data_IF_008783509527
#
_entry.id   IF_008783509527
#
_cell.length_a   1.000
_cell.length_b   1.000
_cell.length_c   1.000
_cell.angle_alpha   90.00
_cell.angle_beta   90.00
_cell.angle_gamma   90.00
#
_symmetry.space_group_name_H-M   'P 1'
#
loop_
_entity.id
_entity.type
_entity.pdbx_description
1 polymer ?
#
# COMPACT_ATOMS: atom_id res chain seq x y z
N UNK A 1 -17.72 -39.12 6.18
CA UNK A 1 -17.43 -37.31 6.36
C UNK A 1 -16.60 -37.64 7.78
N UNK A 2 -15.10 -37.45 7.31
CA UNK A 2 -14.11 -37.66 8.14
C UNK A 2 -14.80 -36.06 8.50
N UNK A 3 -14.22 -36.09 10.34
CA UNK A 3 -15.23 -35.20 11.26
C UNK A 3 -13.53 -34.33 11.79
N UNK A 4 -12.80 -32.77 11.13
CA UNK A 4 -12.42 -32.26 11.20
C UNK A 4 -11.94 -31.98 12.17
N UNK A 5 -10.71 -33.09 13.48
CA UNK A 5 -10.33 -32.74 14.58
C UNK A 5 -9.51 -31.21 14.67
N UNK A 6 -9.19 -30.76 15.99
CA UNK A 6 -8.43 -29.65 16.42
C UNK A 6 -6.93 -30.32 16.03
N UNK A 7 -6.19 -31.51 15.69
CA UNK A 7 -4.99 -32.17 15.73
C UNK A 7 -4.90 -31.91 14.10
N UNK A 8 -6.10 -32.28 13.29
CA UNK A 8 -6.10 -31.93 11.94
C UNK A 8 -5.42 -30.63 11.20
N UNK A 9 -6.08 -29.37 12.23
CA UNK A 9 -5.73 -28.56 11.84
C UNK A 9 -4.74 -27.18 12.04
N UNK A 10 -4.14 -28.44 13.37
CA UNK A 10 -2.78 -27.73 13.77
C UNK A 10 -1.27 -28.48 13.41
N UNK A 11 -1.67 -29.75 12.41
CA UNK A 11 -0.91 -30.42 12.13
C UNK A 11 -0.87 -29.89 10.55
N UNK A 12 -1.59 -29.21 9.67
CA UNK A 12 -1.40 -28.92 8.95
C UNK A 12 -0.90 -27.45 8.77
N UNK A 13 -1.33 -26.57 9.75
CA UNK A 13 -0.81 -25.21 10.32
C UNK A 13 0.66 -25.62 10.61
N UNK A 14 1.32 -26.29 11.03
CA UNK A 14 2.89 -26.94 10.25
C UNK A 14 3.09 -27.25 9.75
N UNK A 15 2.57 -27.94 9.11
CA UNK A 15 3.12 -28.08 7.73
C UNK A 15 3.30 -26.96 6.60
N UNK A 16 2.28 -25.86 6.69
CA UNK A 16 2.86 -24.77 5.91
C UNK A 16 3.85 -23.92 6.05
N UNK A 17 3.75 -23.95 7.71
CA UNK A 17 4.96 -22.93 8.58
C UNK A 17 6.26 -23.75 7.71
N UNK A 18 6.43 -25.28 7.85
CA UNK A 18 7.73 -25.82 7.41
C UNK A 18 7.81 -25.30 5.89
N UNK A 19 6.68 -25.87 4.53
CA UNK A 19 7.03 -25.80 3.28
C UNK A 19 7.05 -24.31 3.02
N UNK A 20 6.28 -23.43 3.65
CA UNK A 20 6.19 -21.78 2.70
C UNK A 20 6.95 -20.74 3.96
N UNK A 21 7.54 -21.07 5.29
CA UNK A 21 8.21 -20.09 6.09
C UNK A 21 9.22 -20.70 6.99
N UNK A 22 10.20 -22.09 5.93
CA UNK A 22 11.57 -22.67 6.57
C UNK A 22 11.31 -23.05 7.61
N UNK A 23 10.40 -23.65 8.08
CA UNK A 23 9.90 -24.10 9.36
C UNK A 23 9.98 -23.21 10.82
N UNK A 24 10.08 -21.82 10.31
CA UNK A 24 9.89 -20.86 11.34
C UNK A 24 8.02 -20.21 11.48
N UNK A 25 7.57 -20.11 12.59
CA UNK A 25 6.44 -19.51 12.92
C UNK A 25 6.29 -18.04 12.26
N UNK A 26 5.51 -17.37 11.59
CA UNK A 26 5.30 -16.35 11.30
C UNK A 26 4.87 -15.39 12.38
N UNK A 27 4.21 -15.91 13.42
CA UNK A 27 3.67 -15.19 14.30
C UNK A 27 4.68 -14.74 15.33
N UNK A 28 6.06 -14.99 15.38
CA UNK A 28 7.22 -15.13 16.28
C UNK A 28 7.77 -14.14 15.33
N UNK A 29 7.82 -13.50 14.19
CA UNK A 29 8.58 -12.56 13.44
C UNK A 29 8.42 -11.21 14.56
N UNK A 30 10.23 -11.01 14.67
CA UNK A 30 10.21 -9.07 15.05
C UNK A 30 9.88 -8.52 13.91
N UNK A 31 9.30 -7.34 14.05
CA UNK A 31 8.84 -6.32 12.97
C UNK A 31 10.18 -6.00 12.69
N UNK A 32 10.04 -5.57 11.96
CA UNK A 32 11.50 -5.82 10.39
C UNK A 32 10.77 -4.73 9.24
N UNK A 33 11.24 -3.43 9.40
CA UNK A 33 10.60 -2.51 8.20
C UNK A 33 11.41 -2.38 6.94
N UNK A 34 11.57 -3.99 6.43
CA UNK A 34 12.01 -4.30 4.64
C UNK A 34 11.10 -3.91 3.89
N UNK A 35 11.21 -3.29 2.42
CA UNK A 35 10.38 -2.86 1.50
C UNK A 35 9.08 -3.97 1.37
N UNK A 36 8.18 -3.61 1.20
CA UNK A 36 7.27 -4.55 0.52
C UNK A 36 7.64 -5.28 -0.68
N UNK A 37 6.99 -6.92 -1.65
CA UNK A 37 7.27 -6.79 -2.77
C UNK A 37 6.31 -5.95 -3.55
N UNK A 38 7.09 -5.69 -4.53
CA UNK A 38 6.50 -4.54 -5.79
C UNK A 38 6.32 -5.97 -7.20
N UNK A 39 5.43 -6.80 -7.11
CA UNK A 39 5.07 -7.93 -7.83
C UNK A 39 3.43 -8.32 -7.94
N UNK A 40 3.17 -8.10 -6.42
CA UNK A 40 1.32 -8.18 -6.39
C UNK A 40 0.92 -7.66 -6.99
N UNK A 41 0.30 -8.32 -8.57
CA UNK A 41 -1.03 -7.58 -9.27
C UNK A 41 -2.08 -7.82 -8.13
N UNK A 42 -3.53 -7.09 -8.98
CA UNK A 42 -4.61 -7.29 -8.72
C UNK A 42 -5.28 -8.58 -9.30
N UNK A 43 -4.81 -9.51 -10.18
CA UNK A 43 -4.53 -10.67 -10.71
C UNK A 43 -4.36 -11.64 -9.94
N UNK A 44 -3.12 -11.25 -9.31
CA UNK A 44 -2.67 -12.51 -8.31
C UNK A 44 -3.61 -12.28 -6.75
N UNK A 45 -4.04 -11.31 -6.64
CA UNK A 45 -5.08 -11.29 -5.61
C UNK A 45 -6.53 -11.92 -6.05
N UNK A 46 -6.87 -11.79 -7.25
CA UNK A 46 -8.26 -12.50 -7.75
C UNK A 46 -7.99 -14.21 -8.01
N UNK A 47 -6.91 -14.77 -8.43
CA UNK A 47 -6.70 -15.83 -8.59
C UNK A 47 -6.24 -16.69 -7.08
N UNK A 48 -6.20 -15.96 -6.17
CA UNK A 48 -6.10 -16.49 -4.79
C UNK A 48 -7.17 -16.08 -4.35
N UNK A 49 -7.95 -15.30 -4.13
CA UNK A 49 -9.12 -15.61 -3.71
C UNK A 49 -9.86 -16.54 -4.23
N UNK A 50 -10.34 -16.36 -5.38
CA UNK A 50 -11.49 -17.07 -6.01
C UNK A 50 -10.77 -18.47 -6.27
N UNK A 51 -9.43 -18.86 -6.92
CA UNK A 51 -9.06 -19.97 -7.20
C UNK A 51 -8.59 -21.39 -5.88
N UNK A 52 -8.63 -20.53 -4.40
CA UNK A 52 -8.35 -20.98 -3.43
C UNK A 52 -9.23 -22.12 -2.96
N UNK A 53 -9.14 -23.43 -3.11
CA UNK A 53 -9.32 -24.95 -2.79
C UNK A 53 -9.21 -25.22 -1.34
N UNK A 54 -10.08 -25.64 -0.58
CA UNK A 54 -10.52 -25.77 0.85
C UNK A 54 -9.86 -26.90 1.14
N UNK A 55 -8.59 -26.56 1.73
CA UNK A 55 -8.35 -28.10 1.89
C UNK A 55 -8.64 -29.56 3.07
N UNK A 56 -9.69 -29.41 3.37
CA UNK A 56 -10.85 -30.62 3.90
C UNK A 56 -11.61 -31.06 2.69
N UNK A 57 -12.15 -30.36 2.08
CA UNK A 57 -13.36 -30.49 1.02
C UNK A 57 -12.99 -30.46 -0.56
N UNK A 58 -11.54 -29.91 -0.60
CA UNK A 58 -11.02 -29.88 -2.15
C UNK A 58 -11.78 -29.10 -2.95
N UNK A 59 -13.00 -28.56 -2.73
CA UNK A 59 -13.68 -27.69 -3.66
C UNK A 59 -13.10 -25.95 -3.04
N UNK A 60 -13.64 -25.54 -4.73
CA UNK A 60 -12.72 -24.11 -4.54
C UNK A 60 -13.52 -23.10 -3.41
N UNK A 61 -12.83 -22.30 -2.70
CA UNK A 61 -14.00 -21.60 -1.87
C UNK A 61 -14.54 -20.37 -2.43
N UNK A 62 -13.96 -19.97 -3.69
CA UNK A 62 -14.74 -18.76 -4.31
C UNK A 62 -15.43 -17.56 -3.58
N UNK A 63 -13.97 -17.09 -2.96
CA UNK A 63 -14.05 -15.85 -1.27
C UNK A 63 -14.79 -14.61 -1.46
N UNK A 64 -15.72 -14.58 -2.85
CA UNK A 64 -15.89 -13.15 -3.18
C UNK A 64 -15.70 -12.05 -2.50
N UNK A 65 -16.19 -12.74 -1.03
CA UNK A 65 -16.45 -11.16 0.21
C UNK A 65 -15.10 -11.12 0.39
N UNK A 66 -13.93 -11.65 -0.10
CA UNK A 66 -12.47 -11.14 -0.08
C UNK A 66 -12.03 -10.17 -0.90
N UNK A 67 -12.59 -10.46 -2.16
CA UNK A 67 -12.85 -9.46 -3.09
C UNK A 67 -13.40 -8.00 -2.54
N UNK A 68 -14.10 -8.24 -2.03
CA UNK A 68 -14.97 -6.82 -1.09
C UNK A 68 -14.24 -6.08 -0.43
N UNK A 69 -12.71 -6.56 -0.22
CA UNK A 69 -12.34 -5.79 1.13
C UNK A 69 -11.27 -4.78 0.86
N UNK A 70 -11.23 -4.74 -0.49
CA UNK A 70 -10.61 -3.13 -0.74
C UNK A 70 -11.36 -2.08 -0.40
N UNK A 71 -12.59 -2.18 -0.03
CA UNK A 71 -12.74 -0.85 1.08
C UNK A 71 -12.31 -1.32 2.61
N UNK A 72 -12.11 -2.10 2.60
CA UNK A 72 -11.04 -2.30 4.36
C UNK A 72 -10.12 -1.68 4.27
N UNK A 73 -9.22 -1.81 2.79
CA UNK A 73 -7.92 -1.81 3.03
C UNK A 73 -7.73 0.43 2.60
N UNK A 74 -8.91 0.53 2.44
CA UNK A 74 -8.76 2.24 2.12
C UNK A 74 -9.84 3.09 3.11
N UNK A 75 -10.29 2.19 4.12
CA UNK A 75 -10.85 2.73 5.19
C UNK A 75 -9.36 2.36 6.65
N UNK A 76 -8.27 1.93 6.21
CA UNK A 76 -7.14 1.95 6.86
C UNK A 76 -7.05 1.17 8.06
N UNK A 77 -7.89 -0.26 7.53
CA UNK A 77 -8.24 -0.99 8.56
C UNK A 77 -6.69 -1.80 9.14
N UNK A 78 -5.70 -2.02 8.20
CA UNK A 78 -4.50 -2.67 8.16
C UNK A 78 -3.65 -1.73 8.90
N UNK A 79 -2.87 -2.22 10.54
CA UNK A 79 -3.03 -1.18 11.14
C UNK A 79 -0.95 -1.21 11.13
N UNK A 80 -0.46 -2.53 10.87
CA UNK A 80 0.90 -2.62 10.20
C UNK A 80 1.30 -3.62 9.77
N UNK A 81 2.17 -3.35 9.01
CA UNK A 81 2.81 -4.58 7.86
C UNK A 81 4.37 -4.73 8.22
N UNK A 82 4.56 -6.12 8.48
CA UNK A 82 5.91 -5.99 8.62
C UNK A 82 6.32 -7.19 7.40
N UNK A 83 7.44 -7.19 6.99
CA UNK A 83 8.27 -8.16 5.59
C UNK A 83 9.31 -8.90 5.95
N UNK A 84 9.27 -9.99 5.77
CA UNK A 84 10.99 -10.76 5.87
C UNK A 84 10.83 -11.77 4.19
N UNK A 85 11.92 -11.31 3.58
CA UNK A 85 12.08 -11.81 2.54
C UNK A 85 13.00 -13.10 3.05
N UNK A 86 12.44 -14.27 2.39
CA UNK A 86 13.31 -15.73 2.83
C UNK A 86 13.59 -16.27 1.26
N UNK A 87 14.51 -16.93 1.07
CA UNK A 87 14.94 -17.69 0.43
C UNK A 87 14.22 -18.03 -1.15
N UNK A 88 12.83 -18.09 -0.74
CA UNK A 88 11.70 -18.76 -1.80
C UNK A 88 10.86 -17.25 -2.23
N UNK A 89 11.32 -16.13 -1.62
CA UNK A 89 10.22 -15.06 -1.82
C UNK A 89 10.33 -13.89 -0.42
N UNK A 90 9.02 -13.91 0.27
CA UNK A 90 8.23 -12.92 1.16
C UNK A 90 7.54 -13.56 2.15
N UNK A 91 7.37 -13.38 3.52
CA UNK A 91 7.06 -13.74 4.33
C UNK A 91 6.31 -11.90 5.30
N UNK A 92 4.79 -11.79 5.41
CA UNK A 92 4.23 -10.79 5.72
C UNK A 92 3.25 -11.19 6.79
N UNK A 93 3.71 -10.34 7.44
CA UNK A 93 2.90 -10.41 8.73
C UNK A 93 2.44 -8.54 9.29
N UNK A 94 0.69 -8.99 9.40
CA UNK A 94 0.02 -7.98 9.49
C UNK A 94 -1.17 -7.80 10.41
N UNK A 95 -1.46 -6.39 11.25
CA UNK A 95 -2.29 -6.34 11.97
C UNK A 95 -3.43 -5.65 11.49
N UNK A 96 -4.69 -6.63 11.79
CA UNK A 96 -5.88 -6.16 11.20
C UNK A 96 -7.06 -5.79 11.75
N UNK A 97 -7.63 -4.71 12.27
CA UNK A 97 -9.25 -4.37 12.94
C UNK A 97 -10.54 -5.47 12.14
N UNK A 98 -10.68 -5.66 13.29
CA UNK A 98 -12.18 -6.58 13.32
C UNK A 98 -13.30 -5.55 12.55
N UNK A 99 -13.81 -5.76 12.00
CA UNK A 99 -15.18 -5.44 11.03
C UNK A 99 -16.34 -4.89 11.76
N UNK A 100 -16.41 -5.84 13.12
CA UNK A 100 -17.52 -5.63 13.84
C UNK A 100 -17.53 -5.03 15.13
N UNK A 101 -15.94 -5.07 15.59
CA UNK A 101 -15.60 -5.03 16.76
C UNK A 101 -14.39 -4.23 17.07
N UNK A 102 -14.33 -2.74 16.45
CA UNK A 102 -13.30 -1.73 16.52
C UNK A 102 -13.06 -1.63 18.03
N UNK A 103 -13.38 -1.92 19.14
CA UNK A 103 -12.75 -2.03 20.59
C UNK A 103 -11.56 -2.97 20.86
N UNK A 104 -12.02 -4.35 20.20
CA UNK A 104 -10.90 -5.31 19.98
C UNK A 104 -9.42 -5.36 19.48
N UNK A 105 -9.07 -6.10 20.71
CA UNK A 105 -7.41 -6.44 19.69
C UNK A 105 -7.42 -6.62 18.46
N UNK A 106 -6.32 -6.06 17.68
CA UNK A 106 -6.49 -6.28 16.06
C UNK A 106 -6.14 -7.61 16.09
N UNK A 107 -6.03 -8.36 14.77
CA UNK A 107 -6.08 -9.62 14.54
C UNK A 107 -4.83 -9.44 14.00
N UNK A 108 -4.04 -11.17 13.80
CA UNK A 108 -2.71 -10.99 13.20
C UNK A 108 -2.98 -12.04 12.33
N UNK A 109 -2.77 -11.49 10.89
CA UNK A 109 -2.83 -12.44 9.53
C UNK A 109 -1.34 -12.16 8.88
N UNK A 110 -1.18 -13.48 8.39
CA UNK A 110 0.45 -13.49 7.86
C UNK A 110 0.11 -14.26 6.22
N UNK A 111 0.85 -14.04 5.22
CA UNK A 111 0.77 -14.61 3.96
C UNK A 111 2.41 -14.61 3.35
N UNK A 112 2.50 -15.75 2.42
CA UNK A 112 3.46 -16.19 2.17
C UNK A 112 3.63 -16.01 0.37
N UNK A 113 4.31 -15.31 -0.12
CA UNK A 113 4.00 -14.97 -1.38
C UNK A 113 5.75 -15.33 -2.11
N UNK A 114 5.54 -16.04 -3.44
CA UNK A 114 6.52 -16.29 -4.29
C UNK A 114 7.66 -14.75 -4.33
N UNK A 115 8.83 -15.23 -4.83
CA UNK A 115 9.49 -14.66 -5.41
C UNK A 115 9.02 -13.27 -6.94
N UNK A 116 8.41 -14.23 -7.06
CA UNK A 116 7.36 -13.99 -8.84
C UNK A 116 6.38 -13.03 -8.52
N UNK A 117 5.44 -13.00 -7.00
CA UNK A 117 4.19 -12.13 -6.21
C UNK A 117 3.45 -12.80 -6.23
N UNK A 118 3.43 -14.41 -6.84
CA UNK A 118 2.47 -15.11 -6.70
C UNK A 118 1.98 -15.69 -5.17
N UNK A 119 0.61 -15.53 -4.54
CA UNK A 119 0.50 -15.79 -3.32
C UNK A 119 0.34 -16.81 -3.13
N UNK A 120 1.38 -17.89 -2.22
CA UNK A 120 1.32 -19.48 -2.14
C UNK A 120 0.53 -19.93 -1.01
N UNK A 121 0.21 -19.14 -0.22
CA UNK A 121 -0.52 -19.49 1.22
C UNK A 121 -0.49 -18.45 1.97
N UNK A 122 -2.14 -17.87 3.00
CA UNK A 122 -2.03 -16.86 4.32
C UNK A 122 -2.42 -17.55 5.05
N UNK A 123 -2.55 -17.32 6.57
CA UNK A 123 -3.04 -17.62 7.64
C UNK A 123 -3.43 -16.14 8.59
N UNK A 124 -4.94 -16.07 8.82
CA UNK A 124 -5.53 -15.46 9.50
C UNK A 124 -6.19 -15.95 11.43
N UNK A 125 -5.74 -15.06 12.43
CA UNK A 125 -6.15 -15.61 13.87
C UNK A 125 -8.07 -15.53 14.01
N UNK A 126 -8.80 -14.73 12.99
CA UNK A 126 -10.38 -15.11 12.78
C UNK A 126 -10.80 -16.25 12.57
N UNK A 127 -11.98 -16.56 13.15
CA UNK A 127 -12.90 -17.94 12.81
C UNK A 127 -12.79 -18.21 11.64
N UNK A 128 -12.74 -17.54 10.15
CA UNK A 128 -12.83 -17.58 9.38
C UNK A 128 -11.58 -17.79 8.71
N UNK A 129 -10.31 -17.74 9.59
CA UNK A 129 -9.04 -17.93 8.88
C UNK A 129 -8.41 -19.08 8.32
N UNK A 130 -9.28 -20.13 8.90
CA UNK A 130 -8.59 -21.68 8.50
C UNK A 130 -9.16 -21.85 6.93
N UNK A 131 -10.02 -20.99 6.26
CA UNK A 131 -9.86 -20.78 4.73
C UNK A 131 -8.94 -20.04 4.27
N UNK A 132 -8.29 -19.19 4.86
CA UNK A 132 -6.63 -18.35 4.47
C UNK A 132 -7.46 -17.69 3.92
N UNK A 133 -8.59 -17.14 2.96
CA UNK A 133 -9.30 -16.31 2.19
C UNK A 133 -10.25 -15.53 2.74
N UNK A 134 -9.91 -15.23 4.15
CA UNK A 134 -11.16 -14.73 5.03
C UNK A 134 -10.66 -12.75 4.56
N UNK A 135 -11.76 -12.16 5.23
CA UNK A 135 -11.59 -10.79 4.73
C UNK A 135 -10.47 -9.74 5.32
N UNK A 136 -9.44 -10.22 6.20
CA UNK A 136 -8.23 -10.00 6.61
C UNK A 136 -7.30 -10.31 6.08
N UNK A 137 -7.15 -11.46 5.61
CA UNK A 137 -6.23 -11.47 4.17
C UNK A 137 -6.57 -10.80 3.21
N UNK A 138 -7.96 -10.33 3.01
CA UNK A 138 -7.90 -10.15 1.53
C UNK A 138 -7.28 -8.52 1.80
N UNK A 139 -8.08 -7.81 2.82
CA UNK A 139 -7.30 -6.64 3.20
C UNK A 139 -6.05 -6.62 2.85
N UNK A 140 -5.44 -7.42 3.64
CA UNK A 140 -3.94 -7.12 3.43
C UNK A 140 -3.19 -7.29 2.10
N UNK A 141 -3.98 -8.40 0.97
CA UNK A 141 -3.53 -8.38 -0.25
C UNK A 141 -3.73 -7.75 -0.97
N UNK A 142 -4.60 -6.37 -0.45
CA UNK A 142 -4.46 -5.06 -1.22
C UNK A 142 -4.02 -4.25 -1.01
N UNK A 143 -3.43 -4.22 0.26
CA UNK A 143 -2.14 -3.61 0.68
C UNK A 143 -0.97 -3.08 -0.23
N UNK A 144 -0.93 -5.09 -0.28
CA UNK A 144 0.57 -4.86 -1.36
C UNK A 144 0.23 -4.75 -2.94
N UNK A 145 -1.07 -5.34 -3.42
CA UNK A 145 -1.42 -4.95 -4.45
C UNK A 145 -1.26 -3.01 -4.76
N UNK A 146 -2.03 -2.70 -3.50
CA UNK A 146 -1.69 -0.95 -3.75
C UNK A 146 -0.46 -0.07 -3.53
N UNK A 147 0.48 -1.09 -2.86
CA UNK A 147 2.22 -1.09 -2.89
C UNK A 147 2.60 -0.78 -4.23
N UNK A 148 2.21 -2.11 -4.61
CA UNK A 148 2.71 -2.60 -6.34
C UNK A 148 2.24 -1.37 -7.04
N UNK A 149 1.33 -1.09 -7.49
CA UNK A 149 0.70 -0.25 -8.09
C UNK A 149 1.24 1.06 -7.75
N UNK A 150 1.55 1.58 -6.68
CA UNK A 150 2.56 3.11 -6.51
C UNK A 150 3.80 3.17 -6.68
N UNK A 151 4.64 1.69 -6.51
CA UNK A 151 5.58 2.14 -6.59
C UNK A 151 6.03 1.92 -7.91
N UNK A 152 5.47 0.73 -8.89
CA UNK A 152 5.47 1.27 -10.65
C UNK A 152 5.18 2.74 -11.20
N UNK A 153 4.36 3.42 -10.32
CA UNK A 153 3.63 4.56 -10.66
C UNK A 153 4.85 5.74 -10.57
N UNK A 154 5.54 5.84 -8.99
CA UNK A 154 6.89 5.96 -8.98
C UNK A 154 7.80 5.91 -9.98
N UNK A 155 8.12 4.55 -10.37
CA UNK A 155 9.26 3.88 -11.11
C UNK A 155 9.20 4.81 -12.51
N UNK A 156 7.68 4.39 -13.25
CA UNK A 156 7.29 5.43 -14.44
C UNK A 156 7.34 6.72 -14.36
N UNK A 157 7.07 7.83 -13.35
CA UNK A 157 7.38 9.18 -13.13
C UNK A 157 8.78 9.56 -13.10
N UNK A 158 9.83 9.03 -12.62
CA UNK A 158 11.16 8.87 -12.85
C UNK A 158 11.55 8.72 -14.19
N UNK A 159 11.17 7.88 -15.19
CA UNK A 159 11.61 7.35 -15.92
C UNK A 159 10.86 8.22 -16.92
N UNK A 160 9.95 9.17 -16.87
CA UNK A 160 8.93 10.35 -18.04
C UNK A 160 10.03 11.29 -18.26
N UNK A 161 10.17 10.95 -19.85
CA UNK A 161 10.90 12.15 -20.29
C UNK A 161 10.17 13.80 -20.13
N UNK A 162 10.71 14.66 -20.45
CA UNK A 162 10.27 15.86 -20.44
C UNK A 162 9.11 16.10 -21.53
N UNK A 163 9.45 15.53 -22.72
CA UNK A 163 8.35 14.86 -23.99
C UNK A 163 7.07 14.92 -23.55
N UNK A 164 6.88 13.78 -22.50
CA UNK A 164 5.72 12.92 -22.44
C UNK A 164 4.91 13.38 -21.24
N UNK A 165 5.61 14.82 -20.65
CA UNK A 165 5.01 15.21 -19.68
C UNK A 165 3.84 16.87 -20.55
N UNK A 166 2.68 16.74 -19.96
CA UNK A 166 2.10 17.88 -20.19
C UNK A 166 2.88 18.83 -20.54
N UNK A 167 3.15 20.16 -21.04
CA UNK A 167 3.39 21.27 -21.38
C UNK A 167 2.80 22.19 -20.49
N UNK A 168 3.18 22.53 -19.10
CA UNK A 168 2.59 23.23 -18.43
C UNK A 168 3.03 24.64 -18.68
N UNK A 169 1.89 25.46 -19.18
CA UNK A 169 2.11 27.02 -19.28
C UNK A 169 2.64 27.44 -17.90
N UNK A 170 4.06 27.71 -17.69
CA UNK A 170 4.17 28.61 -16.76
C UNK A 170 3.14 29.83 -15.94
N UNK A 171 2.32 30.06 -15.66
CA UNK A 171 2.07 31.44 -15.15
C UNK A 171 2.78 32.71 -14.22
N UNK A 172 2.22 33.27 -15.92
CA UNK A 172 3.35 34.60 -15.20
C UNK A 172 3.16 35.24 -13.73
N UNK A 173 4.15 35.21 -13.13
CA UNK A 173 3.97 35.89 -11.45
C UNK A 173 3.32 37.39 -11.23
N UNK A 174 3.44 38.21 -12.70
CA UNK A 174 3.48 39.63 -12.68
C UNK A 174 2.17 40.04 -12.91
N UNK A 175 1.91 40.62 -11.69
CA UNK A 175 0.70 41.12 -11.40
C UNK A 175 0.31 41.94 -12.47
N UNK A 176 1.41 43.30 -12.63
CA UNK A 176 0.86 44.20 -13.84
C UNK A 176 1.94 44.33 -14.84
N UNK A 177 1.56 44.36 -16.16
CA UNK A 177 2.83 44.40 -17.11
C UNK A 177 2.85 45.98 -17.74
N UNK A 178 4.01 46.54 -17.57
CA UNK A 178 3.73 47.75 -17.98
C UNK A 178 3.94 48.28 -19.23
N UNK A 179 3.13 48.27 -20.06
CA UNK A 179 3.24 48.78 -21.56
C UNK A 179 4.33 49.58 -22.18
N UNK A 180 5.62 48.75 -22.69
CA UNK A 180 6.57 49.54 -23.58
C UNK A 180 6.72 49.39 -25.30
N UNK A 181 7.43 49.83 -25.49
CA UNK A 181 7.58 50.36 -27.20
C UNK A 181 8.95 48.81 -27.28
N UNK A 182 8.60 48.06 -28.02
CA UNK A 182 9.36 46.85 -28.14
C UNK A 182 11.25 47.43 -27.87
N UNK A 183 11.68 48.78 -28.70
CA UNK A 183 12.59 49.07 -27.85
C UNK A 183 13.41 48.99 -26.94
N UNK A 184 11.93 49.15 -26.09
CA UNK A 184 12.27 49.77 -24.46
C UNK A 184 11.95 48.22 -23.57
N UNK A 185 11.34 46.94 -24.07
CA UNK A 185 10.98 45.93 -23.80
C UNK A 185 12.43 45.49 -22.88
N UNK A 186 12.73 45.23 -21.75
CA UNK A 186 13.52 44.42 -20.97
C UNK A 186 13.05 43.08 -20.83
N UNK A 187 13.86 42.18 -21.81
CA UNK A 187 13.21 40.94 -21.42
C UNK A 187 13.97 39.51 -20.25
N UNK A 188 15.10 40.55 -19.94
CA UNK A 188 15.70 40.21 -18.77
C UNK A 188 15.78 41.20 -17.05
N UNK A 189 14.54 41.09 -16.74
CA UNK A 189 14.41 42.21 -15.29
C UNK A 189 15.46 41.80 -14.05
N UNK A 190 16.14 42.74 -14.04
CA UNK A 190 17.05 42.26 -12.65
C UNK A 190 16.20 42.71 -11.23
N UNK A 191 16.03 41.49 -10.74
CA UNK A 191 14.87 41.69 -9.76
C UNK A 191 16.12 43.30 -8.94
N UNK A 192 15.44 44.18 -8.40
CA UNK A 192 15.24 45.22 -7.60
C UNK A 192 15.79 44.60 -6.23
N UNK A 193 16.92 45.07 -5.66
CA UNK A 193 17.25 44.85 -4.19
C UNK A 193 16.45 45.67 -3.57
N UNK A 194 15.51 45.73 -2.45
CA UNK A 194 14.43 46.30 -1.94
C UNK A 194 15.20 46.12 -0.88
N UNK A 195 16.02 47.90 -0.93
CA UNK A 195 16.93 48.00 0.88
C UNK A 195 15.96 48.24 1.97
N UNK A 196 15.81 47.65 2.60
CA UNK A 196 14.69 48.07 3.93
C UNK A 196 15.28 48.94 4.69
N UNK A 197 15.41 50.01 4.93
CA UNK A 197 15.63 50.51 6.19
C UNK A 197 14.33 50.72 6.83
N UNK A 198 14.95 50.36 8.15
CA UNK A 198 14.17 50.51 9.53
C UNK A 198 13.00 49.81 9.98
N UNK A 199 12.44 48.29 10.47
CA UNK A 199 12.27 47.95 12.11
C UNK A 199 10.52 47.70 12.17
N UNK A 200 10.67 46.66 12.06
CA UNK A 200 10.13 46.09 13.27
C UNK A 200 10.25 44.57 12.98
N UNK A 201 11.08 44.02 13.80
CA UNK A 201 11.13 42.66 14.16
C UNK A 201 9.67 41.74 14.56
N UNK A 202 9.40 41.22 14.00
CA UNK A 202 8.31 39.73 14.30
C UNK A 202 8.62 39.06 13.18
N UNK A 203 9.58 37.24 14.15
CA UNK A 203 9.56 36.53 13.06
C UNK A 203 8.53 35.68 12.80
N UNK A 204 8.15 35.62 11.12
CA UNK A 204 7.93 34.96 10.61
C UNK A 204 9.04 33.82 9.73
N UNK A 205 9.58 32.44 10.63
CA UNK A 205 9.90 31.62 10.06
C UNK A 205 9.64 31.63 8.39
N UNK A 206 10.09 31.07 7.63
CA UNK A 206 10.10 29.92 6.49
C UNK A 206 9.72 28.54 7.23
N UNK A 207 8.22 28.86 8.08
CA UNK A 207 7.83 27.43 7.95
C UNK A 207 7.74 26.47 7.24
N UNK A 208 8.25 25.03 6.99
CA UNK A 208 7.53 24.17 6.37
C UNK A 208 6.16 24.05 6.09
N UNK A 209 5.36 23.19 4.95
CA UNK A 209 3.73 23.81 4.34
C UNK A 209 3.41 22.64 5.37
N UNK A 210 2.50 23.05 6.00
CA UNK A 210 1.44 21.97 6.73
C UNK A 210 0.60 20.68 6.25
N UNK A 211 0.49 19.79 7.03
CA UNK A 211 0.47 18.41 5.95
C UNK A 211 -1.50 18.13 5.84
N UNK A 212 -1.65 19.75 5.77
CA UNK A 212 -3.06 19.05 5.87
C UNK A 212 -3.57 20.13 3.96
N UNK A 213 -2.61 20.75 3.55
CA UNK A 213 -3.16 20.73 2.31
C UNK A 213 -2.58 19.63 1.28
N UNK A 214 -3.05 18.62 1.56
CA UNK A 214 -2.74 17.05 0.50
C UNK A 214 -4.00 16.29 0.19
N UNK A 215 -5.36 17.46 0.72
CA UNK A 215 -6.61 16.86 0.61
C UNK A 215 -6.98 17.30 -0.83
N UNK A 216 -7.78 16.64 -1.78
CA UNK A 216 -8.51 16.63 -2.71
C UNK A 216 -7.53 16.48 -4.01
N UNK A 217 -7.02 15.66 -4.28
CA UNK A 217 -7.19 14.39 -5.80
C UNK A 217 -8.34 13.77 -6.27
N UNK A 218 -9.65 14.51 -6.09
CA UNK A 218 -10.72 13.44 -6.90
C UNK A 218 -10.09 12.58 -8.33
N UNK A 219 -9.86 11.38 -7.76
CA UNK A 219 -10.46 10.40 -8.93
C UNK A 219 -12.24 10.75 -9.47
N UNK A 220 -11.52 11.41 -10.59
CA UNK A 220 -12.94 11.75 -11.21
C UNK A 220 -11.96 12.72 -12.50
N UNK A 221 -11.61 11.97 -13.69
CA UNK A 221 -11.67 12.56 -15.19
C UNK A 221 -11.24 11.29 -16.00
N UNK A 222 -12.07 10.74 -16.44
CA UNK A 222 -12.01 9.63 -17.47
C UNK A 222 -11.61 10.38 -18.67
#
# INVERSE_FOLDING_TARGET
>A
MSVITHVDVLARYNQKAKDYCGGFDPYNMKSEKKPLPRNVGYFDVYNYCIGKDSAFTHDSFRAYKSLQTFQYFENGWVQSIDCKKITTGFIIVSKVKHSFRLSWKALRCWVAIDSNGIILTAHCECMAGLGEVCTHVGAVLFVLEAWNRKSTEIDRAESISCTDVLAKWLVPKLKEVIMASVADICWNPVPEVVTHDSVDNTSIAITDPDPEDVAYYSLNDT
#
